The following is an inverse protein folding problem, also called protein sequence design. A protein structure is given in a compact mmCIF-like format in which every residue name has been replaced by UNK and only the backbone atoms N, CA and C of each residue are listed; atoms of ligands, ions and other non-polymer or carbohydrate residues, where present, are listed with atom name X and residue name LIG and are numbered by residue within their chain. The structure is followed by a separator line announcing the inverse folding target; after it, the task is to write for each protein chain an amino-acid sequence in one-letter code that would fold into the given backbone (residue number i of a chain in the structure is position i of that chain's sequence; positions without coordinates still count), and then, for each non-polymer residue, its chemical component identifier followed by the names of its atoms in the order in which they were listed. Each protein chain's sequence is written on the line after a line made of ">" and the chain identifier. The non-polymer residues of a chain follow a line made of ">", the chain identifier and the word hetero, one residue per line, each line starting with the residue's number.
data_IF_966112503336
#
_entry.id   IF_966112503336
#
_cell.length_a   1.000
_cell.length_b   1.000
_cell.length_c   1.000
_cell.angle_alpha   90.00
_cell.angle_beta   90.00
_cell.angle_gamma   90.00
#
_symmetry.space_group_name_H-M   'P 1'
#
loop_
_entity.id
_entity.type
_entity.pdbx_description
1 polymer ?
#
# COMPACT_ATOMS: atom_id res chain seq x y z
N UNK A 1 9.32 13.02 -12.78
CA UNK A 1 7.96 13.59 -13.19
C UNK A 1 7.66 12.95 -14.29
N UNK A 2 6.56 12.08 -14.52
CA UNK A 2 5.69 11.36 -15.82
C UNK A 2 4.49 11.75 -16.29
N UNK A 3 4.34 11.24 -17.07
CA UNK A 3 2.69 11.24 -17.34
C UNK A 3 2.32 10.00 -18.03
N UNK A 4 1.22 9.43 -17.28
CA UNK A 4 0.33 8.01 -17.10
C UNK A 4 -0.74 7.55 -18.30
N UNK A 5 -1.32 7.27 -18.61
CA UNK A 5 -2.50 7.54 -19.70
C UNK A 5 -3.05 5.63 -19.94
N UNK A 6 -4.33 5.40 -19.67
CA UNK A 6 -4.64 4.25 -19.70
C UNK A 6 -6.31 4.42 -20.17
N UNK A 7 -6.66 3.06 -20.50
CA UNK A 7 -8.07 2.89 -21.51
C UNK A 7 -8.33 2.02 -20.15
N UNK A 8 -9.33 1.87 -19.77
CA UNK A 8 -10.05 0.78 -18.94
C UNK A 8 -11.23 0.20 -19.03
N UNK A 9 -11.88 -0.94 -18.94
CA UNK A 9 -13.36 -1.53 -19.20
C UNK A 9 -13.99 -1.91 -18.22
N UNK A 10 -14.46 -1.31 -17.47
CA UNK A 10 -15.01 -1.94 -15.96
C UNK A 10 -16.58 -3.26 -16.54
N UNK A 11 -16.67 -4.31 -15.92
CA UNK A 11 -17.40 -4.95 -15.97
C UNK A 11 -17.92 -5.57 -15.02
N UNK A 12 -18.85 -6.50 -14.21
CA UNK A 12 -19.03 -6.83 -13.27
C UNK A 12 -19.94 -8.14 -13.41
N UNK A 13 -20.23 -9.01 -12.51
CA UNK A 13 -21.34 -10.12 -12.86
C UNK A 13 -22.59 -9.59 -12.43
N UNK A 14 -23.49 -10.74 -12.47
CA UNK A 14 -25.06 -10.56 -11.86
C UNK A 14 -24.90 -10.66 -10.31
N UNK A 15 -24.01 -11.31 -9.65
CA UNK A 15 -23.88 -10.94 -8.13
C UNK A 15 -23.80 -10.05 -7.35
N UNK A 16 -22.82 -8.74 -8.22
CA UNK A 16 -22.22 -7.64 -7.75
C UNK A 16 -22.81 -6.76 -6.96
N UNK A 17 -22.41 -5.88 -6.04
CA UNK A 17 -23.37 -4.99 -5.50
C UNK A 17 -24.25 -3.83 -6.79
N UNK A 18 -25.10 -3.53 -6.51
CA UNK A 18 -26.14 -2.18 -7.29
C UNK A 18 -25.20 -0.81 -7.52
N UNK A 19 -24.19 -0.90 -6.58
CA UNK A 19 -23.16 0.42 -6.36
C UNK A 19 -22.16 -0.25 -7.71
N UNK A 20 -21.81 -1.43 -7.14
CA UNK A 20 -20.30 -1.93 -8.27
C UNK A 20 -20.85 -1.76 -10.23
N UNK A 21 -22.13 -2.44 -9.87
CA UNK A 21 -23.16 -2.07 -11.49
C UNK A 21 -23.07 -1.14 -12.27
N UNK A 22 -23.88 0.01 -10.99
CA UNK A 22 -23.51 1.44 -11.33
C UNK A 22 -22.28 1.74 -12.27
N UNK A 23 -20.94 1.70 -11.68
CA UNK A 23 -19.69 1.50 -12.64
C UNK A 23 -19.15 1.20 -13.74
N UNK A 24 -20.45 0.35 -13.99
CA UNK A 24 -19.76 -0.31 -15.39
C UNK A 24 -19.38 0.90 -16.18
N UNK A 25 -18.66 0.43 -17.29
CA UNK A 25 -18.34 1.79 -18.14
C UNK A 25 -16.86 1.61 -18.97
N UNK A 26 -16.38 2.74 -19.85
CA UNK A 26 -15.02 2.79 -20.17
C UNK A 26 -14.80 4.14 -19.91
N UNK A 27 -13.03 4.05 -19.76
CA UNK A 27 -12.98 5.33 -18.35
C UNK A 27 -11.55 5.47 -19.59
N UNK A 28 -11.75 6.31 -19.32
CA UNK A 28 -10.18 7.41 -20.11
C UNK A 28 -9.67 8.15 -18.64
N UNK A 29 -8.50 8.35 -18.82
CA UNK A 29 -7.51 8.58 -17.61
C UNK A 29 -6.50 8.89 -18.04
N UNK A 30 -6.08 10.08 -17.81
CA UNK A 30 -4.80 10.87 -17.69
C UNK A 30 -4.03 11.36 -16.83
N UNK A 31 -3.03 11.07 -16.21
CA UNK A 31 -2.64 11.84 -14.45
C UNK A 31 -0.93 12.03 -15.27
N UNK A 32 -0.77 12.97 -14.28
CA UNK A 32 0.34 13.98 -14.30
C UNK A 32 1.37 13.27 -12.75
N UNK A 33 1.50 12.24 -13.14
CA UNK A 33 2.68 11.62 -12.03
C UNK A 33 4.23 12.58 -11.51
N UNK A 34 3.78 12.91 -10.16
CA UNK A 34 5.13 13.55 -9.60
C UNK A 34 5.72 12.57 -8.39
N UNK A 35 6.84 12.36 -8.54
CA UNK A 35 7.60 11.50 -7.55
C UNK A 35 8.75 12.22 -6.50
N UNK A 36 9.37 12.57 -5.49
CA UNK A 36 9.69 13.03 -4.62
C UNK A 36 10.36 12.14 -3.63
N UNK A 37 11.70 11.92 -4.11
CA UNK A 37 12.39 11.03 -3.72
C UNK A 37 13.50 11.42 -2.63
N UNK A 38 13.75 11.11 -1.42
CA UNK A 38 14.97 11.69 -0.72
C UNK A 38 15.29 10.61 -0.05
N UNK A 39 16.78 9.78 -0.33
CA UNK A 39 17.46 8.62 -0.29
C UNK A 39 18.53 9.00 1.06
N UNK A 40 18.68 8.75 2.16
CA UNK A 40 19.60 9.14 2.95
C UNK A 40 20.56 7.41 3.48
N UNK A 41 19.95 6.48 2.83
CA UNK A 41 20.52 5.03 3.26
C UNK A 41 22.09 5.09 2.99
N UNK A 42 22.63 4.35 3.93
CA UNK A 42 23.85 4.36 3.28
C UNK A 42 24.45 3.13 2.53
N UNK A 43 23.53 2.07 2.33
CA UNK A 43 23.75 1.71 0.75
C UNK A 43 21.98 0.86 0.44
N UNK A 44 22.11 0.20 -0.50
CA UNK A 44 21.05 0.52 -1.43
C UNK A 44 20.16 -0.90 -0.66
N UNK A 45 20.81 -2.28 -0.45
CA UNK A 45 20.77 -3.59 0.05
C UNK A 45 21.41 -3.68 1.01
N UNK A 46 20.44 -4.25 1.47
CA UNK A 46 20.51 -4.56 2.87
C UNK A 46 21.28 -3.38 4.25
N UNK A 47 20.55 -2.76 3.56
CA UNK A 47 20.68 -1.12 4.32
C UNK A 47 20.46 -1.03 5.58
N UNK A 48 21.87 -0.71 6.52
CA UNK A 48 22.07 -0.67 8.17
C UNK A 48 21.60 0.69 8.54
N UNK A 49 21.74 1.72 7.81
CA UNK A 49 21.74 2.81 8.47
C UNK A 49 20.90 3.89 7.44
N UNK A 50 20.45 4.66 8.36
CA UNK A 50 19.89 5.94 7.00
C UNK A 50 18.27 5.73 7.27
N UNK A 51 17.82 6.69 5.98
CA UNK A 51 16.50 6.92 5.96
C UNK A 51 16.14 7.23 4.61
N UNK A 52 14.69 6.78 3.98
CA UNK A 52 14.36 6.99 2.86
C UNK A 52 12.80 7.67 2.51
N UNK A 53 12.80 8.58 2.32
CA UNK A 53 11.56 9.27 2.49
C UNK A 53 11.01 9.31 0.25
N UNK A 54 9.97 9.07 0.15
CA UNK A 54 9.50 9.03 -1.16
C UNK A 54 7.92 9.50 -1.22
N UNK A 55 7.28 10.58 -2.18
CA UNK A 55 5.98 11.00 -1.66
C UNK A 55 5.79 11.62 -3.66
N UNK A 56 4.54 10.41 -3.69
CA UNK A 56 4.19 10.64 -4.83
C UNK A 56 3.03 11.23 -4.87
N UNK A 57 2.67 12.00 -6.05
CA UNK A 57 1.59 12.46 -6.21
C UNK A 57 0.42 12.15 -7.80
N UNK A 58 -0.55 11.98 -8.09
CA UNK A 58 -1.00 11.31 -9.17
C UNK A 58 -1.95 12.17 -9.77
N UNK A 59 -1.84 13.50 -10.01
CA UNK A 59 -2.78 14.71 -10.83
C UNK A 59 -3.71 14.46 -11.76
N UNK A 60 -5.06 14.26 -12.07
CA UNK A 60 -5.98 14.36 -13.16
C UNK A 60 -5.56 15.58 -13.94
N UNK A 61 -4.91 14.60 -15.42
CA UNK A 61 -5.17 16.01 -16.52
C UNK A 61 -5.69 15.60 -16.94
N UNK A 62 -6.85 14.62 -17.87
CA UNK A 62 -7.51 14.86 -18.42
C UNK A 62 -8.40 13.48 -18.25
N UNK A 63 -9.50 13.19 -17.37
CA UNK A 63 -9.77 12.11 -17.07
C UNK A 63 -11.01 12.12 -16.72
N UNK A 64 -12.09 10.71 -16.80
CA UNK A 64 -13.33 10.67 -16.83
C UNK A 64 -13.87 10.73 -15.64
N UNK A 65 -12.66 10.45 -14.62
CA UNK A 65 -13.26 10.79 -12.58
C UNK A 65 -12.77 11.12 -11.96
N UNK A 66 -11.53 12.46 -12.48
CA UNK A 66 -10.97 13.22 -11.95
C UNK A 66 -10.82 12.67 -10.39
N UNK A 67 -9.83 11.91 -10.51
CA UNK A 67 -9.45 11.33 -8.95
C UNK A 67 -7.82 11.96 -8.67
N UNK A 68 -7.49 12.56 -7.80
CA UNK A 68 -6.52 12.89 -7.08
C UNK A 68 -5.60 11.89 -6.16
N UNK A 69 -4.39 10.96 -6.46
CA UNK A 69 -3.70 9.83 -5.67
C UNK A 69 -2.75 10.92 -4.81
N UNK A 70 -2.69 10.14 -3.84
CA UNK A 70 -1.28 10.55 -2.53
C UNK A 70 -0.41 9.14 -2.18
N UNK A 71 0.64 9.30 -2.13
CA UNK A 71 0.96 7.73 -1.69
C UNK A 71 2.43 8.23 -1.11
N UNK A 72 2.54 8.40 0.67
CA UNK A 72 3.89 8.68 1.13
C UNK A 72 4.02 7.69 1.57
N UNK A 73 5.64 7.17 1.54
CA UNK A 73 6.77 5.99 1.83
C UNK A 73 7.73 6.17 2.59
N UNK A 74 7.79 6.29 4.21
CA UNK A 74 8.94 6.78 4.76
C UNK A 74 9.76 5.06 5.06
N UNK A 75 10.72 5.02 5.24
CA UNK A 75 11.69 3.84 5.38
C UNK A 75 13.21 4.27 6.76
N UNK A 76 13.43 3.82 7.97
CA UNK A 76 14.09 4.71 8.67
C UNK A 76 14.75 3.00 9.15
N UNK A 77 16.45 3.15 9.10
CA UNK A 77 17.02 2.15 9.46
C UNK A 77 18.20 2.47 10.19
N UNK A 78 18.25 1.23 11.32
CA UNK A 78 19.24 1.58 12.10
C UNK A 78 19.71 0.09 12.89
N UNK A 79 21.08 -0.09 13.20
CA UNK A 79 21.67 -1.10 14.19
C UNK A 79 20.53 -1.08 15.65
N UNK A 80 20.02 -1.91 16.08
CA UNK A 80 19.48 -1.42 17.77
C UNK A 80 20.17 -2.50 18.51
N UNK A 81 21.12 -3.51 17.84
CA UNK A 81 22.23 -4.23 18.89
C UNK A 81 23.43 -4.63 17.36
N UNK A 82 24.39 -5.34 17.78
CA UNK A 82 25.67 -5.64 17.18
C UNK A 82 25.12 -6.52 16.16
N UNK A 83 25.53 -6.24 14.61
CA UNK A 83 24.87 -6.89 13.59
C UNK A 83 23.48 -6.83 12.74
N UNK A 84 22.81 -6.14 13.50
CA UNK A 84 21.09 -5.98 13.31
C UNK A 84 20.86 -4.98 12.27
N UNK A 85 19.95 -5.80 11.43
CA UNK A 85 19.26 -4.61 10.49
C UNK A 85 17.72 -4.35 11.32
N UNK A 86 17.84 -3.22 11.18
CA UNK A 86 16.13 -2.63 12.05
C UNK A 86 15.89 -1.82 10.99
N UNK A 87 14.44 -2.04 10.49
CA UNK A 87 13.93 -1.26 9.47
C UNK A 87 12.33 -0.87 10.03
N UNK A 88 12.34 0.45 10.22
CA UNK A 88 10.94 0.75 10.34
C UNK A 88 9.92 1.86 9.59
N UNK A 89 8.99 1.48 9.18
CA UNK A 89 8.53 2.22 7.83
C UNK A 89 7.27 2.23 8.21
N UNK A 90 6.87 3.27 7.10
CA UNK A 90 5.51 4.36 7.44
C UNK A 90 4.88 4.34 5.94
N UNK A 91 3.77 4.18 5.55
CA UNK A 91 2.92 3.74 4.33
C UNK A 91 1.50 4.85 4.53
N UNK A 92 1.27 5.65 3.88
CA UNK A 92 0.23 6.55 3.83
C UNK A 92 -0.32 6.48 2.33
N UNK A 93 -1.73 6.76 2.17
CA UNK A 93 -2.33 6.75 1.03
C UNK A 93 -3.35 7.20 1.06
N UNK A 94 -3.66 8.39 0.16
CA UNK A 94 -5.35 8.68 0.08
C UNK A 94 -5.25 8.86 -1.66
N UNK A 95 -6.77 8.45 -1.82
CA UNK A 95 -7.29 8.41 -2.84
C UNK A 95 -8.89 9.07 -3.53
N UNK A 96 -8.86 10.70 -3.52
CA UNK A 96 -10.07 11.69 -3.72
C UNK A 96 -10.42 12.15 -5.05
N UNK A 97 -11.87 12.31 -4.99
CA UNK A 97 -12.29 12.59 -6.21
C UNK A 97 -12.87 13.97 -6.14
N UNK A 98 -12.00 14.50 -6.89
CA UNK A 98 -11.90 16.09 -6.65
C UNK A 98 -13.49 17.16 -7.78
N UNK A 99 -14.17 16.04 -8.39
CA UNK A 99 -15.24 15.79 -9.01
C UNK A 99 -16.69 15.50 -7.96
N UNK A 100 -17.52 15.47 -8.53
CA UNK A 100 -18.99 14.96 -7.52
C UNK A 100 -19.04 13.37 -7.64
N UNK A 101 -18.54 12.78 -8.30
CA UNK A 101 -18.17 11.29 -8.26
C UNK A 101 -17.87 10.41 -7.36
N UNK A 102 -18.10 9.12 -7.14
CA UNK A 102 -17.14 8.59 -6.13
C UNK A 102 -16.34 8.15 -6.83
N UNK A 103 -14.86 7.91 -6.21
CA UNK A 103 -13.87 7.59 -6.60
C UNK A 103 -14.13 5.89 -6.85
N UNK A 104 -13.86 5.68 -8.41
CA UNK A 104 -13.71 4.41 -8.97
C UNK A 104 -13.00 3.31 -8.18
N UNK A 105 -14.00 2.00 -8.46
CA UNK A 105 -13.61 0.58 -7.39
C UNK A 105 -12.15 0.54 -7.90
N UNK A 106 -11.48 0.47 -9.37
CA UNK A 106 -10.38 0.38 -9.47
C UNK A 106 -9.15 1.48 -9.11
N UNK A 107 -9.92 2.20 -8.75
CA UNK A 107 -8.42 3.48 -8.13
C UNK A 107 -9.22 3.38 -6.97
N UNK A 108 -9.63 2.89 -6.00
CA UNK A 108 -9.91 2.43 -4.32
C UNK A 108 -8.86 2.05 -3.50
N UNK A 109 -8.09 2.29 -2.88
CA UNK A 109 -7.07 1.83 -2.35
C UNK A 109 -7.31 0.01 -1.01
N UNK A 110 -6.18 -0.87 -2.23
CA UNK A 110 -6.17 -1.71 -1.22
C UNK A 110 -4.49 -2.04 -0.96
N UNK A 111 -5.00 -2.80 0.18
CA UNK A 111 -3.44 -3.15 0.82
C UNK A 111 -2.79 -4.20 0.52
N UNK A 112 -1.12 -3.71 -0.12
CA UNK A 112 -0.51 -4.59 -0.26
C UNK A 112 -0.01 -5.65 0.78
N UNK A 113 -0.07 -6.90 0.40
CA UNK A 113 0.81 -7.89 1.50
C UNK A 113 2.07 -7.41 2.43
N UNK A 114 3.08 -6.57 1.59
CA UNK A 114 3.98 -6.33 1.92
C UNK A 114 3.70 -5.55 3.07
N UNK A 115 2.49 -4.80 3.44
CA UNK A 115 1.96 -3.86 4.41
C UNK A 115 1.52 -4.29 5.44
N UNK A 116 1.26 -5.39 5.32
CA UNK A 116 0.68 -6.44 6.67
C UNK A 116 0.42 -7.64 6.28
N UNK A 117 1.60 -8.55 6.51
CA UNK A 117 1.90 -9.73 6.59
C UNK A 117 1.19 -10.56 7.36
N UNK A 118 0.54 -11.52 6.77
CA UNK A 118 -0.34 -12.96 7.11
C UNK A 118 -1.77 -12.66 6.86
N UNK A 119 -2.07 -11.43 6.43
CA UNK A 119 -3.53 -10.81 5.82
C UNK A 119 -3.08 -11.49 4.34
N UNK A 120 -4.51 -11.96 3.80
CA UNK A 120 -4.59 -11.91 2.08
C UNK A 120 -4.86 -10.74 1.51
N UNK A 121 -4.07 -10.30 0.25
CA UNK A 121 -3.91 -8.95 -0.27
C UNK A 121 -5.51 -8.63 -0.89
N UNK A 122 -5.90 -7.74 -0.45
CA UNK A 122 -7.48 -7.09 -1.09
C UNK A 122 -7.96 -7.66 0.07
N UNK A 123 -8.09 -8.51 0.99
CA UNK A 123 -9.09 -8.77 2.04
C UNK A 123 -9.39 -7.85 3.77
N UNK A 124 -8.43 -6.75 3.45
CA UNK A 124 -8.74 -5.43 4.42
C UNK A 124 -9.05 -4.08 4.19
N UNK A 125 -10.37 -4.43 4.77
CA UNK A 125 -11.20 -2.45 5.03
C UNK A 125 -12.45 -3.07 4.63
N UNK A 126 -13.06 -1.72 4.11
CA UNK A 126 -14.95 -1.78 3.74
C UNK A 126 -15.35 -2.62 2.79
N UNK A 127 -16.34 -3.18 3.01
CA UNK A 127 -17.67 -3.81 2.42
C UNK A 127 -18.37 -3.61 2.05
N UNK A 128 -18.70 -3.95 0.74
CA UNK A 128 -20.13 -3.57 0.43
C UNK A 128 -20.81 -5.62 -0.08
N UNK A 129 -21.82 -5.62 1.15
CA UNK A 129 -22.14 -7.03 0.99
C UNK A 129 -20.85 -7.73 1.18
N UNK A 130 -20.49 -9.30 0.40
CA UNK A 130 -19.56 -9.78 1.01
C UNK A 130 -18.14 -9.54 0.56
N UNK A 131 -17.99 -8.22 -0.64
CA UNK A 131 -17.44 -8.18 -1.58
C UNK A 131 -15.88 -7.03 -0.72
N UNK A 132 -15.18 -6.86 -0.71
CA UNK A 132 -13.87 -6.08 0.11
C UNK A 132 -14.13 -4.91 -1.48
N UNK A 133 -14.66 -3.72 -0.94
CA UNK A 133 -14.00 -2.99 -2.41
C UNK A 133 -12.94 -1.81 -2.00
N UNK A 134 -12.07 -2.34 -1.00
CA UNK A 134 -11.07 -1.19 -0.47
C UNK A 134 -11.91 -0.04 0.06
N UNK A 135 -10.72 1.31 0.20
CA UNK A 135 -11.16 2.58 0.62
C UNK A 135 -10.42 3.42 0.08
N UNK A 136 -10.62 4.66 0.11
CA UNK A 136 -10.46 5.99 -0.02
C UNK A 136 -8.58 6.16 0.49
N UNK A 137 -8.75 5.96 1.54
CA UNK A 137 -7.50 6.22 2.64
C UNK A 137 -6.97 4.77 3.45
N UNK A 138 -5.28 4.47 3.67
CA UNK A 138 -4.87 3.45 3.84
C UNK A 138 -3.68 4.08 4.60
N UNK A 139 -3.29 3.77 5.96
CA UNK A 139 -1.75 3.93 6.30
C UNK A 139 -1.55 2.28 7.23
N UNK A 140 -0.34 2.37 7.03
CA UNK A 140 0.38 1.02 8.00
C UNK A 140 1.52 1.58 8.45
N UNK A 141 2.30 0.75 9.22
CA UNK A 141 3.25 0.74 10.35
C UNK A 141 3.86 -0.27 10.08
N UNK A 142 5.34 -0.57 10.02
CA UNK A 142 5.69 -1.93 9.78
C UNK A 142 7.21 -1.57 10.97
N UNK A 143 7.25 -2.68 11.40
CA UNK A 143 8.90 -2.90 12.37
C UNK A 143 9.27 -4.16 11.63
N UNK A 144 10.11 -3.98 11.33
CA UNK A 144 11.13 -5.71 11.42
C UNK A 144 12.74 -5.56 11.54
N UNK A 145 13.04 -6.99 12.51
CA UNK A 145 14.85 -6.81 12.79
C UNK A 145 15.12 -7.94 12.63
N UNK A 146 16.14 -8.48 12.02
CA UNK A 146 16.94 -9.22 11.73
C UNK A 146 17.87 -9.63 13.23
N UNK A 147 17.22 -10.93 13.16
CA UNK A 147 18.50 -12.02 13.93
C UNK A 147 19.33 -12.40 13.44
N UNK A 148 20.76 -11.66 13.92
CA UNK A 148 21.57 -12.15 13.42
C UNK A 148 22.66 -13.39 14.01
N UNK A 149 23.20 -14.17 13.49
CA UNK A 149 24.03 -15.06 14.01
C UNK A 149 23.10 -16.28 14.49
N UNK A 150 22.06 -16.83 14.18
CA UNK A 150 20.96 -17.84 14.30
C UNK A 150 21.36 -19.09 14.16
N UNK A 151 21.99 -19.34 12.51
CA UNK A 151 23.00 -20.21 12.28
C UNK A 151 24.33 -19.73 11.82
N UNK A 152 25.63 -21.13 12.26
CA UNK A 152 26.59 -20.62 11.67
C UNK A 152 26.90 -21.17 10.34
N UNK A 153 27.79 -19.92 9.30
CA UNK A 153 27.94 -19.94 7.87
C UNK A 153 26.84 -19.55 7.53
N UNK A 154 25.29 -18.94 7.41
CA UNK A 154 24.51 -18.42 7.03
C UNK A 154 24.78 -17.20 6.34
N UNK A 155 25.82 -16.97 5.44
CA UNK A 155 25.95 -15.59 4.97
C UNK A 155 24.77 -14.85 4.41
N UNK A 156 24.13 -15.47 3.58
CA UNK A 156 22.85 -15.19 2.54
C UNK A 156 21.91 -15.36 3.02
N UNK A 157 21.67 -15.72 4.24
CA UNK A 157 20.20 -16.06 5.10
C UNK A 157 19.99 -14.95 6.17
N UNK A 158 19.51 -14.51 6.25
CA UNK A 158 18.78 -13.25 7.33
C UNK A 158 17.74 -13.73 7.97
N UNK A 159 17.61 -14.35 9.10
CA UNK A 159 16.25 -14.37 9.90
C UNK A 159 15.56 -13.38 10.77
N UNK A 160 14.28 -12.70 10.55
CA UNK A 160 13.94 -11.54 11.12
C UNK A 160 12.51 -11.85 11.58
N UNK A 161 12.18 -10.97 12.61
CA UNK A 161 10.88 -10.91 13.13
C UNK A 161 10.55 -9.24 12.68
N UNK A 162 8.61 -9.39 12.85
CA UNK A 162 7.86 -8.27 12.21
C UNK A 162 7.40 -8.35 13.20
N UNK A 163 6.47 -6.91 12.88
CA UNK A 163 5.20 -6.67 13.81
C UNK A 163 4.66 -5.59 12.96
N UNK A 164 3.28 -5.78 11.68
CA UNK A 164 2.80 -4.69 11.02
C UNK A 164 1.25 -4.32 11.51
N UNK A 165 0.85 -2.96 11.76
CA UNK A 165 -0.54 -2.67 12.34
C UNK A 165 -0.88 -2.05 10.67
N UNK A 166 -1.85 -1.87 10.01
CA UNK A 166 -2.85 -1.14 8.77
C UNK A 166 -3.90 -1.08 9.06
N UNK A 167 -4.39 -0.23 8.16
CA UNK A 167 -5.88 0.08 8.21
C UNK A 167 -6.49 0.50 6.69
N UNK A 168 -7.74 0.23 6.55
CA UNK A 168 -7.87 1.21 5.48
C UNK A 168 -9.26 1.49 5.80
N UNK A 169 -9.90 2.79 5.05
CA UNK A 169 -11.31 3.12 5.88
C UNK A 169 -11.50 3.97 4.21
N UNK A 170 -12.35 5.03 4.51
CA UNK A 170 -12.87 6.13 3.59
C UNK A 170 -13.76 5.43 2.38
N UNK A 171 -15.08 5.50 2.49
CA UNK A 171 -15.81 5.64 0.97
C UNK A 171 -16.66 6.29 0.88
N UNK A 172 -16.98 6.69 -0.60
CA UNK A 172 -17.98 7.95 -0.97
C UNK A 172 -19.05 7.31 -0.82
N UNK A 173 -19.60 6.38 -0.70
CA UNK A 173 -20.71 5.51 -0.90
C UNK A 173 -21.70 6.27 0.35
N UNK A 174 -22.80 5.87 0.49
CA UNK A 174 -23.80 6.27 1.26
C UNK A 174 -23.44 5.64 2.89
N UNK A 175 -23.70 5.93 3.92
CA UNK A 175 -23.82 5.23 5.18
C UNK A 175 -24.49 3.89 5.39
N UNK A 176 -24.98 2.86 4.46
CA UNK A 176 -25.07 1.59 4.51
C UNK A 176 -23.78 0.94 4.35
N UNK A 177 -22.82 1.40 3.71
CA UNK A 177 -22.18 0.55 3.55
C UNK A 177 -20.87 0.42 4.89
N UNK A 178 -20.88 -0.57 5.60
CA UNK A 178 -20.00 -0.98 6.52
C UNK A 178 -18.56 -0.21 6.75
N UNK A 179 -18.28 0.90 7.21
CA UNK A 179 -16.70 1.54 6.99
C UNK A 179 -16.34 1.82 7.94
N UNK A 180 -16.07 0.98 8.79
CA UNK A 180 -16.22 0.74 10.26
C UNK A 180 -14.21 1.05 9.95
N UNK A 181 -13.87 2.07 10.28
CA UNK A 181 -12.01 2.12 10.48
C UNK A 181 -11.13 0.77 12.02
N UNK A 182 -10.94 -0.08 11.20
CA UNK A 182 -10.64 -1.29 12.49
C UNK A 182 -8.79 -1.57 11.79
N UNK A 183 -8.35 -1.21 12.79
CA UNK A 183 -7.08 -1.35 12.75
C UNK A 183 -7.01 -3.25 12.87
N UNK A 184 -5.66 -3.45 11.93
CA UNK A 184 -5.31 -5.09 11.60
C UNK A 184 -4.23 -5.26 12.09
N UNK A 185 -3.85 -6.03 12.93
CA UNK A 185 -1.95 -6.10 13.50
C UNK A 185 -1.60 -7.75 12.93
N UNK A 186 -0.67 -8.12 12.83
CA UNK A 186 0.67 -9.14 12.97
C UNK A 186 1.77 -9.06 12.99
N UNK A 187 1.87 -10.10 13.99
CA UNK A 187 3.24 -10.37 14.10
C UNK A 187 4.25 -11.54 13.35
N UNK A 188 4.97 -11.83 13.57
CA UNK A 188 5.63 -13.00 12.80
C UNK A 188 7.51 -13.11 12.64
N UNK A 189 7.62 -14.63 11.98
CA UNK A 189 9.21 -14.72 11.81
C UNK A 189 8.90 -14.86 10.04
N UNK A 190 10.24 -14.25 9.87
CA UNK A 190 10.71 -13.83 8.51
C UNK A 190 11.82 -14.67 7.71
N UNK A 191 12.36 -15.25 6.52
CA UNK A 191 13.13 -15.16 6.22
C UNK A 191 13.37 -14.10 5.18
N UNK A 192 14.97 -13.42 4.77
CA UNK A 192 15.46 -13.15 3.37
C UNK A 192 16.42 -13.64 3.22
N UNK A 193 16.23 -14.12 1.64
CA UNK A 193 17.46 -14.97 1.05
C UNK A 193 17.57 -13.89 0.32
N UNK A 194 19.17 -13.87 0.16
CA UNK A 194 19.60 -13.46 -1.02
C UNK A 194 20.33 -14.35 -2.13
N UNK A 195 19.67 -14.57 -2.56
CA UNK A 195 20.31 -15.80 -3.95
C UNK A 195 21.32 -15.02 -5.10
N UNK A 196 22.20 -15.56 -5.20
CA UNK A 196 23.52 -14.86 -6.32
C UNK A 196 22.40 -15.00 -8.04
N UNK A 197 22.38 -13.91 -8.19
CA UNK A 197 21.74 -13.86 -9.79
C UNK A 197 22.84 -14.08 -10.84
#
# INVERSE_FOLDING_TARGET
>A
IATSHYYERIRTDATASTRQQAQEGNYWDSFLNLNFDYDKRNQKYQTSEGFRSRYFIDLPLISDTNTLGNTYNFNYFAELYDNNRSNFSIYLKSVDSISNNDVKLSERVFLPSSKLRGFESGRVGPKDGNDFIGGNYASAINFSSTIPQLFENSENIDFLFFVDAANIWGVDYDSSIDDKSTIRSSLGLGIDWLTPI
#
